data_IF_900505848672
#
_entry.id   IF_900505848672
#
_cell.length_a   1.000
_cell.length_b   1.000
_cell.length_c   1.000
_cell.angle_alpha   90.00
_cell.angle_beta   90.00
_cell.angle_gamma   90.00
#
_symmetry.space_group_name_H-M   'P 1'
#
loop_
_entity.id
_entity.type
_entity.pdbx_description
1 polymer ?
#
# COMPACT_ATOMS: atom_id res chain seq x y z
N UNK A 1 4.08 5.97 6.63
CA UNK A 1 5.25 6.80 7.30
C UNK A 1 6.34 7.19 6.11
N UNK A 2 6.45 8.62 5.97
CA UNK A 2 7.38 8.94 4.87
C UNK A 2 8.34 9.91 6.07
N UNK A 3 9.71 10.34 5.04
CA UNK A 3 10.32 11.20 5.79
C UNK A 3 10.29 11.72 7.52
N UNK A 4 10.05 10.54 8.18
CA UNK A 4 9.77 11.40 9.96
C UNK A 4 8.72 11.97 10.17
N UNK A 5 8.02 12.10 9.46
CA UNK A 5 6.49 12.68 9.66
C UNK A 5 5.43 11.78 9.47
N UNK A 6 4.52 12.13 10.82
CA UNK A 6 3.18 11.39 11.52
C UNK A 6 2.74 10.93 10.21
N UNK A 7 2.56 9.44 9.77
CA UNK A 7 1.38 9.18 9.06
C UNK A 7 -0.33 9.54 9.43
N UNK A 8 -0.93 9.88 10.41
CA UNK A 8 -2.30 10.50 9.97
C UNK A 8 -2.46 11.85 10.01
N UNK A 9 -1.79 12.68 9.26
CA UNK A 9 -1.55 13.98 9.54
C UNK A 9 -1.62 15.13 10.63
N UNK A 10 -1.93 16.27 10.04
CA UNK A 10 -2.10 17.07 11.26
C UNK A 10 -3.04 17.53 12.23
N UNK A 11 -3.07 17.17 13.64
CA UNK A 11 -3.89 17.93 14.26
C UNK A 11 -4.79 18.76 13.74
N UNK A 12 -6.20 18.87 14.06
CA UNK A 12 -6.51 20.06 13.79
C UNK A 12 -6.58 21.01 14.96
N UNK A 13 -6.48 20.73 16.59
CA UNK A 13 -6.14 21.74 17.70
C UNK A 13 -4.56 22.40 17.39
N UNK A 14 -4.26 22.40 16.60
CA UNK A 14 -3.26 23.02 16.53
C UNK A 14 -3.03 24.77 16.40
N UNK A 15 -2.34 24.88 17.12
CA UNK A 15 -1.87 26.50 17.15
C UNK A 15 -0.47 26.68 17.03
N UNK A 16 -0.33 27.87 16.65
CA UNK A 16 1.04 28.05 15.87
C UNK A 16 2.26 28.00 17.00
N UNK A 17 2.70 26.57 17.19
CA UNK A 17 4.17 26.23 17.37
C UNK A 17 4.25 24.70 18.33
N UNK A 18 3.22 24.12 17.82
CA UNK A 18 3.03 22.84 18.41
C UNK A 18 3.28 21.98 17.38
N UNK A 19 4.00 20.46 17.65
CA UNK A 19 4.48 19.69 16.72
C UNK A 19 3.46 18.47 16.79
N UNK A 20 2.21 18.63 16.78
CA UNK A 20 0.90 17.66 17.10
C UNK A 20 0.68 16.81 15.59
N UNK A 21 1.23 15.79 15.70
CA UNK A 21 0.68 15.02 14.94
C UNK A 21 -0.73 13.95 15.42
N UNK A 22 -2.08 13.82 14.46
CA UNK A 22 -3.04 13.12 14.97
C UNK A 22 -2.19 11.88 15.61
N UNK A 23 -3.19 11.25 16.27
CA UNK A 23 -2.50 10.20 17.16
C UNK A 23 -3.11 8.84 15.68
N UNK A 24 -2.83 7.51 15.91
CA UNK A 24 -3.52 6.65 15.09
C UNK A 24 -4.94 6.44 15.75
N UNK A 25 -5.21 6.46 16.82
CA UNK A 25 -6.63 6.36 17.57
C UNK A 25 -7.73 7.66 16.69
N UNK A 26 -7.33 8.49 16.70
CA UNK A 26 -8.01 9.95 16.38
C UNK A 26 -8.11 9.72 14.17
N UNK A 27 -7.01 9.18 13.98
CA UNK A 27 -7.29 8.78 12.45
C UNK A 27 -8.11 7.62 12.01
N UNK A 28 -8.37 6.15 13.08
CA UNK A 28 -8.99 5.14 13.12
C UNK A 28 -10.46 5.75 13.18
N UNK A 29 -10.66 6.91 13.94
CA UNK A 29 -11.90 7.36 14.46
C UNK A 29 -12.52 8.19 13.37
N UNK A 30 -11.68 8.40 12.32
CA UNK A 30 -12.03 9.49 11.12
C UNK A 30 -12.34 8.58 9.95
N UNK A 31 -11.75 7.31 9.97
CA UNK A 31 -11.88 6.01 9.08
C UNK A 31 -13.17 5.94 9.63
N UNK A 32 -13.85 5.75 10.53
CA UNK A 32 -14.86 5.26 11.51
C UNK A 32 -16.29 5.92 10.67
N UNK A 33 -15.92 7.35 10.67
CA UNK A 33 -17.16 8.10 10.90
C UNK A 33 -17.17 8.66 8.58
N UNK A 34 -16.40 7.92 8.30
CA UNK A 34 -16.23 8.08 6.84
C UNK A 34 -16.97 7.11 6.34
N UNK A 35 -16.75 5.99 6.95
CA UNK A 35 -17.95 4.69 6.49
C UNK A 35 -18.83 4.86 7.32
N UNK A 36 -19.46 5.58 8.35
CA UNK A 36 -20.71 5.27 8.60
C UNK A 36 -21.15 6.46 8.06
N UNK A 37 -21.32 7.37 7.55
CA UNK A 37 -21.23 8.42 6.55
C UNK A 37 -21.90 7.93 5.10
N UNK A 38 -20.93 6.89 4.89
CA UNK A 38 -21.86 5.89 3.56
C UNK A 38 -20.86 6.73 2.46
N UNK A 39 -19.95 7.75 2.10
CA UNK A 39 -19.34 8.73 1.17
C UNK A 39 -18.94 8.11 0.90
N UNK A 40 -17.93 6.78 0.82
CA UNK A 40 -17.06 5.92 -0.04
C UNK A 40 -17.58 4.44 -0.57
N UNK A 41 -17.52 3.76 -1.53
CA UNK A 41 -17.62 2.94 -1.59
C UNK A 41 -16.25 1.46 -0.99
N UNK A 42 -15.34 1.97 -1.45
CA UNK A 42 -14.44 1.04 -1.29
C UNK A 42 -13.84 2.06 -0.04
N UNK A 43 -13.10 1.53 1.10
CA UNK A 43 -11.88 1.78 2.09
C UNK A 43 -10.92 1.05 1.71
N UNK A 44 -9.70 1.91 1.18
CA UNK A 44 -8.15 1.59 1.77
C UNK A 44 -7.16 1.56 2.94
N UNK A 45 -7.54 0.25 3.10
CA UNK A 45 -6.44 0.80 4.58
C UNK A 45 -5.09 -0.21 4.80
N UNK A 46 -4.34 -0.23 5.54
CA UNK A 46 -3.37 -0.86 6.42
C UNK A 46 -3.38 -2.15 6.95
N UNK A 47 -2.89 -3.49 6.96
CA UNK A 47 -3.56 -4.51 7.47
C UNK A 47 -3.30 -3.98 8.88
N UNK A 48 -2.87 -3.35 9.56
CA UNK A 48 -3.07 -3.05 11.40
C UNK A 48 -3.64 -2.33 11.49
N UNK A 49 -4.89 -1.24 10.53
CA UNK A 49 -5.88 -0.98 10.51
C UNK A 49 -6.92 -2.13 10.16
N UNK A 50 -7.03 -2.80 9.66
CA UNK A 50 -7.62 -3.97 9.39
C UNK A 50 -8.24 -4.50 10.28
N UNK A 51 -7.10 -5.19 11.23
CA UNK A 51 -6.97 -5.75 12.02
C UNK A 51 -7.94 -5.19 13.34
N UNK A 52 -7.70 -3.69 13.49
CA UNK A 52 -8.61 -3.50 14.42
C UNK A 52 -9.83 -2.91 14.10
N UNK A 53 -10.31 -1.85 13.21
CA UNK A 53 -11.52 -1.59 12.68
C UNK A 53 -12.54 -2.77 11.75
N UNK A 54 -11.81 -3.15 10.90
CA UNK A 54 -12.77 -5.02 10.35
C UNK A 54 -12.79 -6.18 11.29
N UNK A 55 -11.79 -6.47 11.48
CA UNK A 55 -11.71 -7.68 12.64
C UNK A 55 -12.14 -7.83 14.05
N UNK A 56 -11.79 -6.59 14.92
CA UNK A 56 -11.99 -6.53 15.93
C UNK A 56 -13.65 -5.23 16.49
N UNK A 57 -13.36 -4.93 15.80
CA UNK A 57 -14.62 -4.20 15.87
C UNK A 57 -15.82 -3.97 14.86
N UNK A 58 -15.76 -4.57 13.87
CA UNK A 58 -16.44 -5.31 12.98
C UNK A 58 -17.59 -3.86 12.08
N UNK A 59 -16.42 -3.08 12.22
CA UNK A 59 -17.01 -2.16 11.47
C UNK A 59 -18.24 -2.19 10.16
N UNK A 60 -17.28 -3.01 9.39
CA UNK A 60 -17.74 -3.04 7.49
C UNK A 60 -19.40 -4.17 7.83
N UNK A 61 -19.29 -4.94 8.65
CA UNK A 61 -20.28 -5.99 9.37
C UNK A 61 -21.61 -5.74 8.31
N UNK A 62 -22.59 -4.46 8.71
CA UNK A 62 -23.47 -3.68 8.61
C UNK A 62 -23.25 -2.66 7.82
N UNK A 63 -22.18 -1.98 7.05
CA UNK A 63 -22.10 -1.20 6.29
C UNK A 63 -21.84 -1.71 4.80
N UNK A 64 -22.66 -0.72 4.02
CA UNK A 64 -22.41 -0.94 2.47
C UNK A 64 -20.87 -0.61 1.85
N UNK A 65 -19.97 -0.25 2.69
CA UNK A 65 -18.67 0.43 2.15
C UNK A 65 -17.71 -1.13 2.26
N UNK A 66 -16.70 -1.79 1.37
CA UNK A 66 -16.14 -2.53 1.34
C UNK A 66 -14.93 -2.47 1.96
N UNK A 67 -14.24 -3.25 2.91
CA UNK A 67 -13.31 -3.23 3.15
C UNK A 67 -11.77 -3.58 2.43
N UNK A 68 -10.95 -2.60 2.22
CA UNK A 68 -9.69 -3.55 1.15
C UNK A 68 -8.71 -3.18 1.87
N UNK A 69 -7.71 -3.62 1.26
CA UNK A 69 -6.58 -3.31 1.90
C UNK A 69 -5.28 -3.62 1.31
N UNK A 70 -4.12 -3.10 2.17
CA UNK A 70 -2.58 -2.88 0.98
C UNK A 70 -2.18 -4.21 1.46
N UNK A 71 -2.02 -5.28 0.45
CA UNK A 71 -1.45 -6.68 0.32
C UNK A 71 -0.08 -6.40 0.10
N UNK A 72 0.61 -5.21 -0.21
CA UNK A 72 2.08 -5.50 -0.34
C UNK A 72 2.85 -3.82 0.20
N UNK A 73 4.22 -4.05 0.46
CA UNK A 73 4.89 -2.86 0.87
C UNK A 73 6.26 -2.98 0.03
N UNK A 74 6.47 -1.99 -0.85
CA UNK A 74 7.49 -2.28 -1.75
C UNK A 74 8.73 -1.20 -0.80
N UNK A 75 9.84 -1.61 -1.46
CA UNK A 75 10.86 -0.94 -0.73
C UNK A 75 10.82 0.30 -0.66
N UNK A 76 10.29 1.15 -2.05
CA UNK A 76 9.96 2.79 -2.02
C UNK A 76 8.90 3.60 -0.74
N UNK A 77 8.60 2.47 -0.31
CA UNK A 77 7.52 3.42 0.81
C UNK A 77 8.04 3.39 2.54
N UNK A 78 9.42 2.80 2.37
CA UNK A 78 9.81 2.41 3.45
C UNK A 78 10.75 3.58 3.74
N UNK A 79 10.35 5.13 3.79
CA UNK A 79 11.51 6.35 3.77
C UNK A 79 11.42 6.67 5.22
N UNK A 80 12.70 5.95 5.81
CA UNK A 80 13.48 6.13 6.98
C UNK A 80 13.64 7.73 6.91
N UNK A 81 14.33 8.43 7.93
CA UNK A 81 15.09 9.54 8.12
C UNK A 81 16.03 9.18 7.80
N UNK A 82 16.64 10.43 6.94
CA UNK A 82 18.18 9.68 6.60
C UNK A 82 19.04 8.45 5.71
N UNK A 83 17.59 7.76 5.13
CA UNK A 83 18.02 6.56 4.52
C UNK A 83 17.89 6.76 3.28
N UNK A 84 18.86 6.01 2.21
CA UNK A 84 18.54 6.35 0.88
C UNK A 84 17.96 5.18 0.16
N UNK A 85 17.05 4.33 1.26
CA UNK A 85 16.32 3.61 0.31
C UNK A 85 15.09 4.23 -1.00
N UNK A 86 14.96 5.02 -0.98
CA UNK A 86 13.92 5.61 -1.89
C UNK A 86 15.04 5.93 -2.75
N UNK A 87 16.60 5.90 -3.04
CA UNK A 87 17.88 6.52 -4.11
C UNK A 87 17.67 5.28 -5.10
N UNK A 88 17.32 4.20 -4.53
CA UNK A 88 17.58 2.85 -5.53
C UNK A 88 15.99 2.47 -6.56
N UNK A 89 16.13 1.55 -7.24
CA UNK A 89 15.07 0.54 -7.83
C UNK A 89 14.25 -0.02 -6.68
N UNK A 90 12.80 0.06 -6.88
CA UNK A 90 11.67 -0.54 -5.77
C UNK A 90 11.96 -1.72 -6.19
N UNK A 91 12.03 -2.44 -5.26
CA UNK A 91 12.20 -4.25 -4.89
C UNK A 91 10.52 -4.60 -4.24
N UNK A 92 10.24 -5.82 -4.66
CA UNK A 92 8.60 -6.57 -4.05
C UNK A 92 9.43 -6.99 -3.03
N UNK A 93 8.38 -5.97 -1.84
CA UNK A 93 8.16 -6.78 -0.88
C UNK A 93 6.61 -6.81 0.03
N UNK A 94 6.68 -8.03 1.15
CA UNK A 94 5.23 -7.41 1.48
C UNK A 94 5.27 -8.27 3.12
N UNK A 95 4.92 -7.18 4.12
CA UNK A 95 4.85 -7.69 5.10
C UNK A 95 3.43 -8.71 5.56
N UNK A 96 2.70 -8.73 5.19
CA UNK A 96 0.92 -9.21 5.96
C UNK A 96 1.29 -10.44 4.61
N UNK A 97 0.32 -11.40 5.22
CA UNK A 97 0.18 -12.58 4.63
C UNK A 97 -1.66 -12.27 4.23
N UNK A 98 -2.04 -13.24 3.59
CA UNK A 98 -3.49 -13.06 2.94
C UNK A 98 -4.54 -13.68 4.19
N UNK A 99 -4.10 -14.74 4.87
CA UNK A 99 -4.33 -15.07 6.04
C UNK A 99 -4.58 -13.89 7.44
N UNK A 100 -3.69 -13.37 7.53
CA UNK A 100 -3.67 -12.10 8.23
C UNK A 100 -4.50 -11.13 7.92
N UNK A 101 -4.75 -10.82 7.18
CA UNK A 101 -5.56 -9.72 6.22
C UNK A 101 -6.90 -10.11 6.63
N UNK A 102 -7.59 -11.57 6.36
CA UNK A 102 -8.77 -12.40 6.11
C UNK A 102 -9.17 -12.47 7.70
N UNK A 103 -8.07 -13.36 8.59
CA UNK A 103 -8.35 -14.18 9.95
C UNK A 103 -7.64 -13.10 11.21
N UNK A 104 -6.77 -12.36 10.92
CA UNK A 104 -5.69 -11.55 11.93
C UNK A 104 -4.68 -12.40 12.52
N UNK A 105 -4.51 -13.50 12.17
CA UNK A 105 -3.57 -14.90 12.03
C UNK A 105 -3.01 -15.57 10.83
N UNK A 106 -2.06 -16.39 11.40
CA UNK A 106 -1.44 -17.28 10.49
C UNK A 106 -2.33 -18.53 10.34
N UNK A 107 -2.62 -19.08 9.06
CA UNK A 107 -3.22 -20.68 8.90
C UNK A 107 -4.34 -20.59 9.58
N UNK A 108 -5.25 -19.67 9.06
CA UNK A 108 -6.58 -19.88 9.74
C UNK A 108 -7.16 -20.68 8.59
N UNK A 109 -8.20 -21.08 9.27
CA UNK A 109 -9.97 -22.15 8.71
C UNK A 109 -10.38 -21.18 7.33
N UNK A 110 -11.06 -21.54 6.45
CA UNK A 110 -12.04 -21.22 5.22
C UNK A 110 -12.55 -20.49 6.04
N UNK A 111 -13.41 -20.74 7.48
CA UNK A 111 -14.61 -20.25 7.72
C UNK A 111 -14.29 -18.87 8.23
N UNK A 112 -12.67 -18.66 8.86
CA UNK A 112 -12.28 -18.00 9.60
C UNK A 112 -12.42 -16.33 8.78
N UNK A 113 -11.73 -16.24 7.23
CA UNK A 113 -11.39 -15.84 6.67
C UNK A 113 -12.60 -14.62 6.22
N UNK A 114 -14.01 -14.88 6.35
CA UNK A 114 -15.15 -13.53 5.85
C UNK A 114 -15.08 -12.46 7.24
N UNK A 115 -14.05 -12.54 8.26
CA UNK A 115 -14.11 -11.86 9.49
C UNK A 115 -13.19 -10.65 9.15
N UNK A 116 -12.86 -10.68 7.63
CA UNK A 116 -11.63 -9.44 7.58
C UNK A 116 -11.63 -8.95 6.20
N UNK A 117 -10.66 -8.21 5.59
CA UNK A 117 -11.05 -7.93 4.15
C UNK A 117 -10.84 -9.24 3.16
N UNK A 118 -11.67 -9.12 2.17
CA UNK A 118 -11.45 -9.90 1.14
C UNK A 118 -10.71 -9.27 -0.22
N UNK A 119 -10.76 -8.09 -0.27
CA UNK A 119 -10.41 -7.12 -1.05
C UNK A 119 -8.98 -6.58 -1.12
N UNK A 120 -7.80 -6.91 -2.20
CA UNK A 120 -6.38 -6.38 -1.98
C UNK A 120 -6.00 -5.36 -2.53
N UNK A 121 -5.22 -4.15 -2.32
CA UNK A 121 -4.43 -3.32 -3.48
C UNK A 121 -3.22 -4.56 -3.22
N UNK A 122 -2.47 -4.71 -4.63
CA UNK A 122 -1.18 -4.67 -5.30
C UNK A 122 -0.77 -4.02 -5.96
N UNK A 123 0.54 -3.10 -4.70
CA UNK A 123 1.37 -1.96 -6.16
C UNK A 123 2.13 -3.02 -6.79
N UNK A 124 2.79 -2.36 -7.91
CA UNK A 124 4.26 -2.33 -8.72
C UNK A 124 4.45 -1.42 -8.78
N UNK A 125 5.84 -0.84 -8.85
CA UNK A 125 6.66 0.28 -9.02
C UNK A 125 7.69 -0.32 -10.13
N UNK A 126 7.89 0.45 -11.47
CA UNK A 126 8.29 0.12 -12.69
C UNK A 126 9.39 0.60 -12.83
N UNK A 127 11.07 0.03 -12.94
CA UNK A 127 11.65 0.86 -12.44
C UNK A 127 12.94 0.76 -14.30
N UNK A 128 11.60 0.30 -15.26
CA UNK A 128 12.81 0.46 -16.60
C UNK A 128 13.82 -0.44 -16.94
N UNK A 129 14.12 -0.96 -16.03
CA UNK A 129 14.87 -2.47 -16.15
C UNK A 129 14.18 -3.59 -15.73
N UNK A 130 14.76 -4.38 -16.86
CA UNK A 130 14.25 -5.69 -17.56
C UNK A 130 14.42 -6.66 -16.17
N UNK A 131 15.31 -6.68 -15.40
CA UNK A 131 15.68 -7.61 -14.23
C UNK A 131 15.32 -7.49 -13.27
N UNK A 132 14.77 -5.88 -12.45
CA UNK A 132 14.58 -5.56 -11.41
C UNK A 132 12.59 -5.21 -12.01
N UNK A 133 12.25 -5.28 -12.86
CA UNK A 133 10.42 -5.31 -13.62
C UNK A 133 10.04 -6.52 -13.51
N UNK A 134 11.14 -7.93 -14.04
CA UNK A 134 10.84 -9.28 -14.21
C UNK A 134 10.96 -9.75 -12.77
N UNK A 135 11.64 -9.36 -11.66
CA UNK A 135 11.52 -9.77 -10.15
C UNK A 135 10.28 -9.33 -9.69
N UNK A 136 9.67 -7.98 -10.18
CA UNK A 136 8.21 -7.86 -9.48
C UNK A 136 7.52 -8.28 -9.55
N UNK A 137 7.44 -8.45 -11.35
CA UNK A 137 6.29 -9.22 -12.11
C UNK A 137 6.32 -10.56 -11.57
N UNK A 138 7.51 -11.31 -11.31
CA UNK A 138 7.29 -12.75 -10.83
C UNK A 138 6.77 -12.69 -9.70
N UNK A 139 7.20 -11.59 -8.65
CA UNK A 139 6.46 -11.47 -7.17
C UNK A 139 4.75 -11.46 -6.98
N UNK A 140 4.43 -10.74 -8.27
CA UNK A 140 3.07 -10.13 -8.39
C UNK A 140 2.36 -11.51 -8.40
N UNK A 141 3.11 -12.58 -9.57
CA UNK A 141 2.43 -13.42 -10.20
C UNK A 141 2.51 -14.62 -9.46
N UNK A 142 3.33 -14.74 -7.99
CA UNK A 142 3.32 -15.88 -6.90
C UNK A 142 2.55 -15.17 -6.59
N UNK A 143 2.38 -14.00 -6.06
CA UNK A 143 0.71 -13.73 -4.86
C UNK A 143 -0.42 -14.15 -5.47
N UNK A 144 -1.12 -13.91 -6.91
CA UNK A 144 -1.95 -14.43 -7.39
C UNK A 144 -2.17 -15.84 -7.48
N UNK A 145 -1.10 -16.18 -7.60
CA UNK A 145 -1.10 -18.14 -7.91
C UNK A 145 -1.05 -18.73 -6.42
N UNK A 146 -0.58 -17.91 -5.78
CA UNK A 146 -1.49 -18.24 -4.06
C UNK A 146 -2.67 -19.06 -3.82
N UNK A 147 -2.92 -19.97 -3.73
CA UNK A 147 -4.23 -20.80 -4.00
C UNK A 147 -5.77 -20.11 -3.86
N UNK A 148 -6.06 -20.26 -5.30
CA UNK A 148 -7.19 -19.17 -5.90
C UNK A 148 -8.61 -19.62 -5.28
N UNK A 149 -8.58 -20.50 -4.17
CA UNK A 149 -9.55 -20.62 -3.24
C UNK A 149 -9.40 -20.36 -1.69
N UNK A 150 -8.63 -19.28 -1.67
CA UNK A 150 -8.70 -17.94 -0.55
C UNK A 150 -9.18 -17.27 -0.89
N UNK A 151 -10.22 -16.93 -1.68
CA UNK A 151 -11.78 -16.29 -2.00
C UNK A 151 -10.94 -14.53 -2.01
N UNK A 152 -9.89 -14.39 -2.02
CA UNK A 152 -9.34 -12.86 -2.11
C UNK A 152 -9.12 -12.27 -3.17
N UNK A 153 -9.96 -11.04 -3.51
CA UNK A 153 -9.62 -10.52 -5.05
C UNK A 153 -8.61 -9.34 -4.82
N UNK A 154 -7.91 -8.93 -5.96
CA UNK A 154 -6.49 -7.90 -5.78
C UNK A 154 -7.08 -7.04 -7.16
N UNK A 155 -7.27 -5.97 -6.85
CA UNK A 155 -6.38 -4.79 -7.71
C UNK A 155 -5.26 -4.30 -7.72
N UNK A 156 -4.77 -3.86 -8.92
CA UNK A 156 -3.28 -3.98 -9.01
C UNK A 156 -3.39 -2.33 -9.63
N UNK A 157 -2.27 -1.92 -8.93
CA UNK A 157 -1.67 -0.29 -9.29
C UNK A 157 -0.40 -0.63 -9.62
N UNK A 158 -0.37 0.27 -10.62
CA UNK A 158 0.70 0.24 -11.55
C UNK A 158 1.60 1.32 -11.45
N UNK A 159 2.41 2.07 -11.08
CA UNK A 159 3.60 3.36 -10.85
C UNK A 159 4.84 3.04 -11.85
N UNK A 160 4.65 4.07 -12.53
CA UNK A 160 6.21 4.41 -13.60
C UNK A 160 6.92 5.06 -12.68
N UNK A 161 8.17 4.85 -12.01
CA UNK A 161 8.99 5.69 -11.50
C UNK A 161 10.12 6.06 -12.86
N UNK A 162 9.72 6.98 -12.95
CA UNK A 162 11.42 8.01 -14.27
C UNK A 162 12.13 8.34 -13.31
N UNK A 163 13.04 7.46 -12.87
CA UNK A 163 14.53 8.01 -12.20
C UNK A 163 14.70 8.84 -13.24
N UNK A 164 15.93 9.72 -13.76
CA UNK A 164 15.99 10.81 -14.40
C UNK A 164 16.52 9.75 -15.52
N UNK A 165 15.65 9.96 -16.69
CA UNK A 165 15.48 9.33 -18.06
C UNK A 165 17.21 10.29 -17.96
N UNK A 166 18.59 9.86 -18.14
CA UNK A 166 19.60 10.39 -18.89
C UNK A 166 18.90 10.42 -20.28
N UNK A 167 18.23 11.62 -20.80
CA UNK A 167 18.15 11.85 -21.70
C UNK A 167 19.42 11.91 -22.49
N UNK A 168 20.32 10.88 -22.58
CA UNK A 168 21.47 10.85 -22.98
C UNK A 168 20.63 11.44 -25.00
N UNK A 169 21.22 12.45 -25.14
CA UNK A 169 20.80 13.21 -26.16
C UNK A 169 22.20 12.40 -27.21
N UNK A 170 22.08 11.46 -27.46
CA UNK A 170 22.86 10.64 -28.50
C UNK A 170 21.90 10.44 -29.40
N UNK A 171 22.52 11.43 -30.26
CA UNK A 171 22.30 11.77 -32.06
C UNK A 171 22.71 12.72 -32.03
N UNK A 172 23.15 13.18 -33.85
CA UNK A 172 23.67 14.18 -34.21
C UNK A 172 25.27 14.93 -33.38
N UNK A 173 26.04 13.74 -33.65
CA UNK A 173 27.91 14.50 -33.99
C UNK A 173 27.50 14.01 -35.83
N UNK A 174 27.51 14.65 -36.99
CA UNK A 174 28.27 15.13 -37.82
C UNK A 174 27.64 15.72 -38.83
N UNK A 175 28.45 16.54 -39.71
CA UNK A 175 28.62 16.44 -40.86
C UNK A 175 28.51 18.01 -41.47
N UNK A 176 29.39 19.00 -41.63
CA UNK A 176 29.49 19.76 -43.08
C UNK A 176 30.77 21.00 -41.92
N UNK A 177 32.12 20.63 -42.02
CA UNK A 177 32.62 20.89 -43.45
C UNK A 177 31.84 21.89 -44.19
N UNK A 178 32.32 23.73 -44.02
CA UNK A 178 33.00 24.29 -45.22
C UNK A 178 33.55 25.12 -44.60
#
# INVERSE_FOLDING_TARGET
MAFGMGAPGRSPERHDGELGFRSLADYRDQMQQIVEAGLVDIMLMSASTNEELTIRRRLFDDSEVTAAVRANDTTDIHVVRGGRIHEAASKPFRSASIDHIQCGHLDCEVQERTTGADLGLYSVTFANNRDDDLETIEAYRSFGMRPSGRGFGTFLRSLIRTWPIALRRTYCRDSSTT
#
